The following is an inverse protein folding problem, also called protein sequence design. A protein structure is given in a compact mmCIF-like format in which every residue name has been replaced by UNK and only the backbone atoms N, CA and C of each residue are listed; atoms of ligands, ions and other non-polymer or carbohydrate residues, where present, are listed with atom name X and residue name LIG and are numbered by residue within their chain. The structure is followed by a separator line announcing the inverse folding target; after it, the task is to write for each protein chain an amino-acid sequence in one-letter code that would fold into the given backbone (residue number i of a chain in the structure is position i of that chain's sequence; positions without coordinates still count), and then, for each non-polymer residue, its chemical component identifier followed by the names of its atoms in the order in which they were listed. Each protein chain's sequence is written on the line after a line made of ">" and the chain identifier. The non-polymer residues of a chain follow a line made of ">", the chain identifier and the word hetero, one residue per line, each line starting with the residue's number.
data_IF_503297208986
#
_entry.id   IF_503297208986
#
_cell.length_a   1.000
_cell.length_b   1.000
_cell.length_c   1.000
_cell.angle_alpha   90.00
_cell.angle_beta   90.00
_cell.angle_gamma   90.00
#
_symmetry.space_group_name_H-M   'P 1'
#
loop_
_entity.id
_entity.type
_entity.pdbx_description
1 polymer ?
#
# COMPACT_ATOMS: atom_id res chain seq x y z
N UNK A 1 0.85 -18.69 -4.41
CA UNK A 1 0.03 -18.39 -2.94
C UNK A 1 -1.02 -19.39 -1.84
N UNK A 2 -2.22 -19.57 -2.89
CA UNK A 2 -3.07 -20.16 -2.36
C UNK A 2 -2.48 -21.59 -1.49
N UNK A 3 -1.48 -22.51 -2.24
CA UNK A 3 -1.02 -23.51 -1.31
C UNK A 3 -0.62 -23.28 -0.03
N UNK A 4 0.10 -22.15 0.34
CA UNK A 4 0.76 -21.75 0.94
C UNK A 4 0.15 -21.36 2.43
N UNK A 5 -0.99 -20.51 2.04
CA UNK A 5 -1.87 -20.06 2.91
C UNK A 5 -3.28 -21.59 3.55
N UNK A 6 -3.09 -22.39 2.34
CA UNK A 6 -4.22 -23.46 3.03
C UNK A 6 -3.09 -24.27 4.01
N UNK A 7 -1.85 -24.13 3.65
CA UNK A 7 -0.66 -25.04 4.59
C UNK A 7 -0.93 -23.87 6.25
N UNK A 8 -1.11 -23.09 6.29
CA UNK A 8 -1.00 -21.95 6.86
C UNK A 8 -1.90 -20.74 6.99
N UNK A 9 -2.96 -20.90 7.18
CA UNK A 9 -4.21 -19.70 7.29
C UNK A 9 -4.03 -18.58 8.36
N UNK A 10 -2.43 -18.65 8.83
CA UNK A 10 -2.54 -17.76 10.01
C UNK A 10 -1.08 -16.61 9.48
N UNK A 11 -0.87 -17.04 7.97
CA UNK A 11 0.19 -16.51 7.63
C UNK A 11 0.01 -15.23 6.92
N UNK A 12 0.09 -14.19 7.83
CA UNK A 12 -0.82 -12.69 7.25
C UNK A 12 -0.08 -12.12 5.52
N UNK A 13 1.39 -12.36 5.78
CA UNK A 13 1.84 -12.05 4.31
C UNK A 13 1.90 -12.79 3.31
N UNK A 14 1.10 -13.94 3.57
CA UNK A 14 0.28 -14.80 2.32
C UNK A 14 -0.64 -14.38 1.76
N UNK A 15 -1.55 -13.43 2.57
CA UNK A 15 -2.88 -12.21 1.86
C UNK A 15 -2.28 -11.09 1.60
N UNK A 16 -1.24 -10.79 1.95
CA UNK A 16 -0.26 -9.59 1.39
C UNK A 16 0.11 -9.64 -0.29
N UNK A 17 0.61 -10.94 -0.51
CA UNK A 17 1.24 -11.51 -1.80
C UNK A 17 -0.05 -11.64 -2.32
N UNK A 18 -1.07 -12.30 -2.19
CA UNK A 18 -2.30 -12.52 -2.82
C UNK A 18 -3.22 -11.58 -2.86
N UNK A 19 -3.23 -10.40 -2.36
CA UNK A 19 -3.76 -9.58 -2.70
C UNK A 19 -2.83 -8.80 -3.68
N UNK A 20 -1.85 -8.42 -3.99
CA UNK A 20 -0.76 -7.93 -5.02
C UNK A 20 -0.84 -8.46 -6.37
N UNK A 21 -1.22 -10.08 -6.08
CA UNK A 21 -1.57 -10.46 -7.53
C UNK A 21 -3.20 -10.74 -8.15
N UNK A 22 -4.46 -10.59 -7.38
CA UNK A 22 -5.78 -9.65 -7.36
C UNK A 22 -5.58 -8.75 -8.38
N UNK A 23 -4.79 -7.35 -7.74
CA UNK A 23 -4.26 -5.98 -7.88
C UNK A 23 -4.13 -6.34 -9.97
N UNK A 24 -3.17 -7.06 -9.77
CA UNK A 24 -2.66 -7.40 -11.40
C UNK A 24 -3.57 -7.88 -12.29
N UNK A 25 -4.43 -8.60 -11.81
CA UNK A 25 -5.95 -9.56 -12.07
C UNK A 25 -6.81 -8.31 -12.66
N UNK A 26 -6.83 -7.09 -12.05
CA UNK A 26 -8.06 -6.25 -12.02
C UNK A 26 -9.15 -6.36 -10.79
N UNK A 27 -8.97 -7.49 -10.02
CA UNK A 27 -9.98 -7.58 -9.47
C UNK A 27 -9.77 -6.93 -8.44
N UNK A 28 -10.48 -5.65 -7.95
CA UNK A 28 -10.27 -4.79 -6.76
C UNK A 28 -11.20 -5.23 -5.49
N UNK A 29 -12.18 -5.96 -5.66
CA UNK A 29 -13.14 -6.53 -4.57
C UNK A 29 -11.56 -7.88 -3.93
N UNK A 30 -11.11 -8.52 -4.42
CA UNK A 30 -10.41 -9.60 -4.05
C UNK A 30 -9.26 -9.13 -3.47
N UNK A 31 -8.79 -7.77 -4.25
CA UNK A 31 -7.76 -7.32 -3.69
C UNK A 31 -7.82 -6.72 -2.13
N UNK A 32 -8.79 -6.23 -2.12
CA UNK A 32 -8.86 -5.51 -0.54
C UNK A 32 -9.57 -6.59 0.59
N UNK A 33 -10.21 -7.37 0.02
CA UNK A 33 -10.57 -8.58 0.84
C UNK A 33 -9.22 -9.12 1.55
N UNK A 34 -7.83 -9.65 0.54
CA UNK A 34 -6.78 -9.93 0.55
C UNK A 34 -5.72 -8.92 1.76
N UNK A 35 -5.98 -8.04 1.40
CA UNK A 35 -5.65 -6.96 2.10
C UNK A 35 -6.08 -7.02 3.68
N UNK A 36 -7.26 -6.60 3.80
CA UNK A 36 -7.81 -6.42 5.10
C UNK A 36 -7.55 -7.88 5.74
N UNK A 37 -7.92 -8.93 5.28
CA UNK A 37 -7.12 -10.09 5.76
C UNK A 37 -5.53 -10.00 6.17
N UNK A 38 -4.84 -9.83 5.65
CA UNK A 38 -3.43 -9.61 5.69
C UNK A 38 -3.27 -8.71 7.24
N UNK A 39 -4.16 -7.73 6.96
CA UNK A 39 -4.42 -7.00 8.51
C UNK A 39 -4.88 -7.32 9.61
N UNK A 40 -5.78 -8.11 9.60
CA UNK A 40 -6.41 -8.61 10.81
C UNK A 40 -5.44 -9.97 11.28
N UNK A 41 -4.90 -10.69 10.44
CA UNK A 41 -4.24 -11.60 10.64
C UNK A 41 -2.43 -11.33 11.28
N UNK A 42 -2.43 -10.11 10.64
CA UNK A 42 -0.92 -9.49 11.05
C UNK A 42 -1.55 -8.70 12.72
N UNK A 43 -2.25 -8.90 13.31
CA UNK A 43 -3.34 -7.98 14.24
C UNK A 43 -3.67 -6.68 14.36
N UNK A 44 -3.38 -6.12 13.14
CA UNK A 44 -4.56 -5.00 12.73
C UNK A 44 -5.88 -4.79 12.43
N UNK A 45 -6.58 -5.38 13.47
CA UNK A 45 -8.44 -5.47 13.26
C UNK A 45 -8.86 -4.26 13.41
N UNK A 46 -8.08 -2.88 13.73
CA UNK A 46 -8.65 -1.93 13.38
C UNK A 46 -8.57 -1.48 12.13
N UNK A 47 -7.69 -1.65 11.26
CA UNK A 47 -6.98 -1.51 9.93
C UNK A 47 -7.95 -2.14 9.21
N UNK A 48 -7.99 -3.96 9.11
CA UNK A 48 -8.74 -4.36 8.48
C UNK A 48 -10.21 -3.78 8.45
N UNK A 49 -10.84 -3.58 9.49
CA UNK A 49 -11.97 -3.18 9.39
C UNK A 49 -12.64 -1.74 8.83
N UNK A 50 -11.58 -1.01 8.55
CA UNK A 50 -11.34 0.37 7.78
C UNK A 50 -11.05 0.23 6.29
N UNK A 51 -10.61 -0.36 6.13
CA UNK A 51 -10.88 -1.14 5.20
C UNK A 51 -11.74 -1.37 4.40
N UNK A 52 -12.23 -2.64 4.83
CA UNK A 52 -13.55 -3.47 4.38
C UNK A 52 -14.85 -2.20 4.85
N UNK A 53 -14.81 -1.23 5.32
CA UNK A 53 -15.74 -0.18 5.55
C UNK A 53 -15.58 1.12 4.85
N UNK A 54 -14.36 1.25 4.58
CA UNK A 54 -14.11 2.42 3.21
C UNK A 54 -14.75 1.50 2.08
N UNK A 55 -14.29 0.13 1.63
CA UNK A 55 -14.63 -0.96 0.36
C UNK A 55 -16.64 -0.30 0.12
N UNK A 56 -17.16 -0.85 1.45
CA UNK A 56 -18.42 -0.90 1.66
C UNK A 56 -19.27 0.64 0.70
N UNK A 57 -18.53 1.83 1.43
CA UNK A 57 -18.78 3.19 1.23
C UNK A 57 -18.39 3.42 -0.23
N UNK A 58 -17.51 3.47 -0.83
CA UNK A 58 -17.32 3.95 -1.67
C UNK A 58 -16.10 2.83 -2.83
N UNK A 59 -15.97 1.60 -2.73
CA UNK A 59 -15.32 0.68 -3.40
C UNK A 59 -13.82 1.05 -3.11
N UNK A 60 -13.01 0.65 -4.53
CA UNK A 60 -11.71 1.08 -4.48
C UNK A 60 -10.95 2.29 -3.46
N UNK A 61 -11.95 3.41 -4.01
CA UNK A 61 -11.20 4.28 -3.67
C UNK A 61 -11.69 4.95 -2.28
N UNK A 62 -12.85 4.38 -1.94
CA UNK A 62 -13.68 4.54 -0.46
C UNK A 62 -12.53 3.64 0.60
N UNK A 63 -11.91 2.69 0.19
CA UNK A 63 -10.77 1.85 0.79
C UNK A 63 -9.60 2.86 1.70
N UNK A 64 -9.16 2.90 0.05
CA UNK A 64 -7.64 4.09 0.15
C UNK A 64 -7.76 5.18 0.74
N UNK A 65 -9.00 5.80 0.72
CA UNK A 65 -9.02 7.66 1.31
C UNK A 65 -9.17 7.03 3.41
N UNK A 66 -10.03 5.95 3.06
CA UNK A 66 -10.57 5.55 4.48
C UNK A 66 -8.92 5.09 5.35
N UNK A 67 -8.14 4.07 4.64
CA UNK A 67 -7.08 3.65 5.06
C UNK A 67 -6.31 5.06 5.10
N UNK A 68 -6.27 5.97 4.48
CA UNK A 68 -5.03 6.91 4.72
C UNK A 68 -5.35 7.88 5.83
N UNK A 69 -6.58 8.20 5.98
CA UNK A 69 -7.37 8.74 7.35
C UNK A 69 -6.92 8.40 8.45
N UNK A 70 -7.54 6.73 8.55
CA UNK A 70 -6.75 5.77 9.70
C UNK A 70 -5.24 6.43 9.58
N UNK A 71 -4.21 6.10 8.64
CA UNK A 71 -2.88 6.08 9.29
C UNK A 71 -2.37 7.64 9.36
N UNK A 72 -2.86 8.27 8.65
CA UNK A 72 -2.87 9.73 9.46
C UNK A 72 -3.50 10.51 10.54
N UNK A 73 -4.58 9.71 10.96
CA UNK A 73 -4.66 9.97 12.28
C UNK A 73 -3.83 9.17 13.37
N UNK A 74 -3.46 7.80 12.90
CA UNK A 74 -2.11 6.93 13.87
C UNK A 74 -0.75 7.73 14.11
N UNK A 75 -0.79 8.81 12.97
CA UNK A 75 0.59 9.53 13.06
C UNK A 75 1.35 10.50 14.07
N UNK A 76 -0.14 10.65 14.50
CA UNK A 76 -0.20 11.91 15.34
C UNK A 76 0.27 11.61 16.49
N UNK A 77 0.08 9.55 17.38
CA UNK A 77 0.57 9.16 18.47
C UNK A 77 1.62 7.98 18.23
N UNK A 78 2.01 7.43 17.33
CA UNK A 78 2.65 6.64 16.58
C UNK A 78 3.84 6.89 15.21
N UNK A 79 4.81 6.22 14.96
CA UNK A 79 5.53 6.33 14.03
C UNK A 79 4.63 5.51 12.79
N UNK A 80 3.70 6.43 12.01
CA UNK A 80 3.34 5.56 10.58
C UNK A 80 4.50 6.16 8.98
N UNK A 81 5.09 5.10 8.48
CA UNK A 81 5.63 5.31 7.07
C UNK A 81 5.23 5.67 6.06
N UNK A 82 5.53 7.60 5.84
CA UNK A 82 4.84 8.09 4.72
C UNK A 82 4.92 6.95 2.99
N UNK A 83 5.85 5.84 3.47
CA UNK A 83 5.54 4.84 2.06
C UNK A 83 4.69 4.35 1.86
N UNK A 84 4.34 3.71 3.59
CA UNK A 84 2.74 3.34 2.97
C UNK A 84 1.44 4.25 3.04
N UNK A 85 1.58 5.18 3.74
CA UNK A 85 0.58 6.21 2.68
C UNK A 85 0.45 6.18 1.49
N UNK A 86 2.01 6.64 1.00
CA UNK A 86 1.97 6.41 -0.58
C UNK A 86 1.54 5.40 -1.54
N UNK A 87 1.73 4.32 -1.02
CA UNK A 87 1.25 2.96 -2.03
C UNK A 87 -0.35 3.19 -1.80
N UNK A 88 -0.99 4.02 -0.92
CA UNK A 88 -2.32 4.13 -1.10
C UNK A 88 -3.27 5.03 -2.12
N UNK A 89 -2.45 6.23 -1.51
CA UNK A 89 -2.45 6.82 -2.85
C UNK A 89 -2.15 6.77 -4.06
N UNK A 90 -1.11 5.91 -4.34
CA UNK A 90 -0.82 5.40 -5.99
C UNK A 90 -2.04 4.49 -6.34
N UNK A 91 -2.43 3.45 -5.74
CA UNK A 91 -3.66 2.57 -5.55
C UNK A 91 -4.82 3.72 -6.09
N UNK A 92 -4.82 4.71 -5.68
CA UNK A 92 -6.10 5.77 -5.97
C UNK A 92 -5.88 5.88 -7.42
N UNK A 93 -4.83 6.72 -7.60
CA UNK A 93 -4.11 7.01 -8.93
C UNK A 93 -4.08 8.41 -8.53
N UNK A 94 -3.81 8.95 -7.42
CA UNK A 94 -3.85 10.09 -7.11
C UNK A 94 -2.37 10.75 -6.85
N UNK A 95 -1.28 10.58 -8.01
CA UNK A 95 -0.22 10.99 -8.01
C UNK A 95 0.51 12.20 -7.50
N UNK A 96 -0.18 13.20 -7.53
CA UNK A 96 0.49 14.21 -6.87
C UNK A 96 1.06 13.92 -5.24
N UNK A 97 -0.23 13.17 -4.13
CA UNK A 97 -0.22 13.08 -2.91
C UNK A 97 0.98 11.83 -3.10
N UNK A 98 1.05 10.50 -4.19
CA UNK A 98 1.80 9.76 -3.98
C UNK A 98 2.94 10.66 -4.01
N UNK A 99 3.73 11.62 -4.79
CA UNK A 99 4.91 11.97 -4.81
C UNK A 99 4.92 12.71 -3.52
N UNK A 100 4.19 13.77 -2.78
CA UNK A 100 4.47 14.23 -1.90
C UNK A 100 4.36 13.15 -0.36
N UNK A 101 4.58 12.16 -0.45
CA UNK A 101 4.95 10.84 0.45
C UNK A 101 5.87 10.19 0.01
N UNK A 102 6.07 10.20 -0.80
CA UNK A 102 7.09 9.44 -1.70
C UNK A 102 8.44 10.44 -0.87
N UNK A 103 8.44 12.19 -0.99
CA UNK A 103 9.60 12.36 -0.73
C UNK A 103 9.46 12.44 0.18
N UNK A 104 8.46 12.69 1.47
CA UNK A 104 8.67 12.90 2.95
C UNK A 104 9.28 11.21 3.18
N UNK A 105 9.11 10.25 2.61
CA UNK A 105 9.42 8.88 3.06
C UNK A 105 10.66 9.11 2.62
N UNK A 106 11.57 9.74 1.05
CA UNK A 106 13.11 9.48 1.17
C UNK A 106 13.57 10.14 2.45
N UNK A 107 13.33 11.49 2.31
CA UNK A 107 13.45 12.57 3.56
C UNK A 107 13.89 11.63 4.87
N UNK A 108 13.03 10.93 5.09
CA UNK A 108 12.45 10.45 6.80
C UNK A 108 13.41 8.85 6.14
N UNK A 109 14.23 8.79 5.39
CA UNK A 109 14.54 7.08 5.45
C UNK A 109 13.95 6.10 5.71
N UNK A 110 12.46 5.84 5.40
CA UNK A 110 11.11 5.30 5.97
C UNK A 110 11.28 4.06 5.12
N UNK A 111 10.83 3.22 6.10
CA UNK A 111 11.04 1.58 5.43
C UNK A 111 10.48 1.18 4.56
N UNK A 112 10.93 0.37 3.64
CA UNK A 112 10.69 -0.29 2.28
C UNK A 112 11.15 0.89 1.27
N UNK A 113 11.46 1.80 1.17
CA UNK A 113 12.36 3.11 0.52
C UNK A 113 12.61 2.19 -0.94
N UNK A 114 13.41 1.00 0.10
CA UNK A 114 15.00 0.13 -1.20
C UNK A 114 14.07 -0.77 -2.23
N UNK A 115 12.28 -0.96 -1.98
CA UNK A 115 11.62 -1.05 -2.81
C UNK A 115 11.22 -0.76 -3.98
N UNK A 116 10.86 0.48 -3.90
CA UNK A 116 10.32 1.05 -4.71
C UNK A 116 10.32 1.16 -6.05
N UNK A 117 11.63 0.39 -7.11
CA UNK A 117 10.92 -0.36 -8.07
C UNK A 117 10.14 -1.43 -8.20
N UNK A 118 9.82 -2.21 -7.19
CA UNK A 118 9.43 -4.00 -7.46
C UNK A 118 8.00 -3.35 -6.68
N UNK A 119 7.60 -2.10 -6.26
CA UNK A 119 5.92 -1.57 -5.82
C UNK A 119 5.22 -1.75 -6.39
N UNK A 120 4.25 -2.48 -6.98
CA UNK A 120 3.22 -2.69 -7.81
C UNK A 120 2.47 -1.36 -7.96
N UNK A 121 2.09 -0.93 -6.88
CA UNK A 121 1.76 0.49 -6.35
C UNK A 121 1.84 1.35 -7.57
N UNK A 122 3.64 1.77 -8.03
CA UNK A 122 3.65 2.20 -8.47
C UNK A 122 4.37 2.49 -9.80
N UNK A 123 4.10 0.94 -10.09
CA UNK A 123 4.19 0.78 -11.97
C UNK A 123 4.37 2.24 -12.73
N UNK A 124 2.78 2.43 -12.69
CA UNK A 124 2.23 3.76 -13.63
C UNK A 124 3.14 5.48 -13.34
N UNK A 125 4.02 4.99 -12.06
CA UNK A 125 5.08 6.64 -11.78
C UNK A 125 6.37 6.36 -12.48
N UNK A 126 6.38 4.79 -13.58
CA UNK A 126 8.09 4.92 -14.04
C UNK A 126 8.29 5.73 -14.94
N UNK A 127 7.03 6.05 -15.45
CA UNK A 127 7.12 7.08 -16.66
C UNK A 127 7.31 8.42 -16.23
N UNK A 128 7.13 9.05 -15.37
CA UNK A 128 6.93 10.46 -14.88
C UNK A 128 8.03 10.40 -14.28
N UNK A 129 8.80 11.82 -14.51
CA UNK A 129 10.23 12.62 -14.55
C UNK A 129 10.50 12.65 -12.97
N UNK A 130 9.55 12.97 -11.82
CA UNK A 130 9.57 12.80 -10.58
C UNK A 130 10.36 11.96 -10.50
N UNK A 131 9.56 10.47 -10.69
CA UNK A 131 9.85 8.60 -10.38
C UNK A 131 11.41 9.06 -10.57
N UNK A 132 11.70 8.76 -11.43
CA UNK A 132 13.23 9.02 -11.92
C UNK A 132 13.90 10.02 -11.61
N UNK A 133 14.02 10.95 -11.17
CA UNK A 133 14.55 11.77 -10.56
C UNK A 133 15.28 11.75 -8.64
N UNK A 134 13.50 11.13 -8.46
CA UNK A 134 13.85 10.21 -6.84
C UNK A 134 14.34 9.40 -6.88
N UNK A 135 14.68 8.03 -8.06
CA UNK A 135 15.70 6.97 -8.33
C UNK A 135 16.90 7.52 -8.26
N UNK A 136 16.87 8.64 -8.59
CA UNK A 136 18.56 9.23 -9.14
C UNK A 136 19.40 9.58 -7.58
N UNK A 137 18.23 10.31 -6.77
CA UNK A 137 18.31 10.66 -5.35
C UNK A 137 19.13 9.96 -4.81
N UNK A 138 18.21 8.58 -5.02
CA UNK A 138 18.74 7.39 -3.75
C UNK A 138 19.92 6.27 -4.40
N UNK A 139 20.54 6.80 -5.55
CA UNK A 139 21.12 6.08 -6.23
C UNK A 139 20.74 4.52 -7.06
N UNK A 140 19.73 4.69 -7.24
CA UNK A 140 19.43 3.37 -7.44
C UNK A 140 19.20 3.63 -9.31
N UNK A 141 19.44 2.17 -10.25
CA UNK A 141 19.12 2.51 -11.54
C UNK A 141 18.13 3.03 -12.13
N UNK A 142 18.06 4.15 -12.97
CA UNK A 142 16.81 4.09 -13.69
C UNK A 142 16.36 3.36 -15.13
#
# INVERSE_FOLDING_TARGET
>A
MNKLIASDPDFATGYGYRAWTRWRQGNQEAFIADLATSQLKGGRADAAETLRAGYGKGGLKGACSAMIEFLMKKSRTEYVSPYGIAVFYAVMGDLDHTFEYLEKAYREHSGRMEYIKDEDAFEGLRSDPRYVDLLRRMGLPQ
#
